data_IF_039426621677
#
_entry.id   IF_039426621677
#
_cell.length_a   1.000
_cell.length_b   1.000
_cell.length_c   1.000
_cell.angle_alpha   90.00
_cell.angle_beta   90.00
_cell.angle_gamma   90.00
#
_symmetry.space_group_name_H-M   'P 1'
#
loop_
_entity.id
_entity.type
_entity.pdbx_description
1 polymer ?
#
# COMPACT_ATOMS: atom_id res chain seq x y z
N UNK A 1 30.30 45.25 -24.63
CA UNK A 1 29.73 43.71 -24.93
C UNK A 1 28.33 44.40 -25.57
N UNK A 2 27.74 44.91 -26.27
CA UNK A 2 26.04 45.25 -26.79
C UNK A 2 25.34 43.73 -26.92
N UNK A 3 24.77 43.06 -25.93
CA UNK A 3 23.85 41.83 -26.74
C UNK A 3 23.10 42.02 -27.92
N UNK A 4 23.18 41.57 -29.11
CA UNK A 4 22.37 41.98 -30.12
C UNK A 4 21.44 41.16 -29.94
N UNK A 5 19.67 42.18 -29.89
CA UNK A 5 18.49 41.96 -29.53
C UNK A 5 17.86 41.10 -30.00
N UNK A 6 18.44 40.04 -30.83
CA UNK A 6 18.05 38.57 -31.16
C UNK A 6 18.70 37.86 -30.01
N UNK A 7 19.44 37.74 -29.50
CA UNK A 7 20.40 36.90 -28.47
C UNK A 7 19.15 37.16 -27.39
N UNK A 8 19.23 37.93 -26.69
CA UNK A 8 18.22 38.79 -25.77
C UNK A 8 16.95 38.23 -25.69
N UNK A 9 15.93 38.03 -27.32
CA UNK A 9 14.99 37.74 -27.34
C UNK A 9 14.57 35.79 -27.19
N UNK A 10 15.93 35.61 -27.69
CA UNK A 10 16.23 33.86 -27.53
C UNK A 10 16.58 33.68 -26.11
N UNK A 11 17.61 34.16 -25.14
CA UNK A 11 17.47 33.81 -23.92
C UNK A 11 16.24 34.13 -23.16
N UNK A 12 15.53 35.16 -23.35
CA UNK A 12 14.23 35.29 -22.48
C UNK A 12 13.27 33.90 -23.07
N UNK A 13 13.08 33.42 -24.39
CA UNK A 13 12.33 32.21 -24.68
C UNK A 13 12.67 31.11 -24.14
N UNK A 14 13.99 30.90 -23.89
CA UNK A 14 14.56 29.60 -23.11
C UNK A 14 14.42 29.57 -22.06
N UNK A 15 14.32 30.57 -21.15
CA UNK A 15 13.98 30.65 -19.81
C UNK A 15 12.72 30.57 -19.69
N UNK A 16 11.67 31.03 -20.29
CA UNK A 16 10.30 30.72 -19.94
C UNK A 16 10.11 29.89 -20.57
N UNK A 17 10.77 29.13 -21.47
CA UNK A 17 10.30 27.24 -21.91
C UNK A 17 10.93 26.54 -20.42
N UNK A 18 12.28 27.48 -20.07
CA UNK A 18 12.47 25.87 -19.11
C UNK A 18 11.69 26.24 -17.93
N UNK A 19 11.59 27.72 -17.60
CA UNK A 19 11.02 27.90 -16.46
C UNK A 19 8.83 27.34 -16.55
N UNK A 20 8.61 26.97 -17.23
CA UNK A 20 7.42 26.44 -18.01
C UNK A 20 7.37 24.81 -17.49
N UNK A 21 8.08 24.22 -18.17
CA UNK A 21 8.68 23.03 -17.85
C UNK A 21 8.81 22.67 -16.26
N UNK A 22 9.65 23.40 -15.45
CA UNK A 22 10.08 23.29 -13.96
C UNK A 22 8.62 23.49 -13.68
N UNK A 23 7.69 24.40 -13.78
CA UNK A 23 6.59 24.61 -12.91
C UNK A 23 5.60 23.26 -13.49
N UNK A 24 5.54 23.17 -14.51
CA UNK A 24 4.81 21.78 -14.81
C UNK A 24 5.26 20.39 -13.73
N UNK A 25 6.88 20.29 -13.83
CA UNK A 25 7.42 19.14 -12.61
C UNK A 25 6.79 19.28 -11.14
N UNK A 26 7.01 20.64 -11.01
CA UNK A 26 6.70 21.08 -9.36
C UNK A 26 5.22 20.60 -9.08
N UNK A 27 4.34 21.23 -10.18
CA UNK A 27 2.92 21.07 -9.91
C UNK A 27 2.74 20.35 -10.20
N UNK A 28 2.97 19.39 -11.28
CA UNK A 28 2.12 17.81 -11.74
C UNK A 28 2.93 17.00 -11.60
N UNK A 29 4.34 16.77 -12.15
CA UNK A 29 4.62 15.21 -11.81
C UNK A 29 4.83 14.83 -10.68
N UNK A 30 5.46 15.85 -10.14
CA UNK A 30 6.00 14.93 -8.48
C UNK A 30 4.84 15.04 -7.43
N UNK A 31 3.82 15.47 -7.98
CA UNK A 31 2.72 15.57 -6.34
C UNK A 31 2.17 14.22 -7.52
N UNK A 32 1.52 13.91 -8.49
CA UNK A 32 1.30 12.73 -9.08
C UNK A 32 1.75 11.39 -8.95
N UNK A 33 3.60 12.08 -8.77
CA UNK A 33 4.24 10.40 -8.38
C UNK A 33 4.50 10.21 -7.10
N UNK A 34 4.41 10.87 -6.21
CA UNK A 34 4.04 10.80 -4.84
C UNK A 34 3.35 10.41 -4.15
N UNK A 35 1.44 10.57 -4.75
CA UNK A 35 0.49 9.96 -4.76
C UNK A 35 0.55 8.55 -5.00
N UNK A 36 0.57 8.04 -6.47
CA UNK A 36 1.22 6.81 -6.76
C UNK A 36 2.36 6.42 -5.96
N UNK A 37 3.45 6.52 -5.15
CA UNK A 37 3.92 5.98 -4.70
C UNK A 37 2.89 5.58 -3.30
N UNK A 38 2.37 6.29 -2.96
CA UNK A 38 1.65 6.29 -1.61
C UNK A 38 0.86 5.17 -1.79
N UNK A 39 0.11 5.27 -3.04
CA UNK A 39 -1.06 4.38 -3.34
C UNK A 39 -0.44 3.02 -3.26
N UNK A 40 0.69 2.62 -3.65
CA UNK A 40 1.59 1.57 -3.96
C UNK A 40 1.61 0.88 -2.90
N UNK A 41 2.20 1.68 -2.04
CA UNK A 41 3.03 1.12 -0.17
C UNK A 41 1.74 0.84 0.52
N UNK A 42 0.75 1.64 0.23
CA UNK A 42 -1.11 0.93 0.61
C UNK A 42 -1.39 -0.08 0.61
N UNK A 43 -1.92 -0.41 -0.44
CA UNK A 43 -1.95 -1.66 -1.52
C UNK A 43 -1.11 -2.52 -0.85
N UNK A 44 0.16 -2.78 -1.39
CA UNK A 44 1.55 -3.39 -0.54
C UNK A 44 1.40 -4.06 0.73
N UNK A 45 0.54 -2.96 2.13
CA UNK A 45 0.48 -3.52 3.09
C UNK A 45 -1.03 -4.38 2.83
N UNK A 46 -1.70 -3.63 2.76
CA UNK A 46 -3.38 -4.45 2.17
C UNK A 46 -2.86 -6.33 1.82
N UNK A 47 -2.38 -5.98 0.75
CA UNK A 47 -1.68 -7.19 -0.03
C UNK A 47 -1.21 -8.30 1.31
N UNK A 48 -0.30 -7.63 2.11
CA UNK A 48 0.56 -8.40 2.90
C UNK A 48 -0.72 -9.04 3.90
N UNK A 49 -1.55 -8.11 4.50
CA UNK A 49 -2.57 -8.50 5.69
C UNK A 49 -3.68 -9.57 5.08
N UNK A 50 -3.87 -9.63 4.41
CA UNK A 50 -4.78 -10.44 3.28
C UNK A 50 -4.02 -11.66 3.27
N UNK A 51 -2.70 -11.67 3.31
CA UNK A 51 -1.91 -12.87 3.07
C UNK A 51 -1.57 -13.49 4.61
N UNK A 52 -1.43 -12.72 5.16
CA UNK A 52 -0.97 -13.02 7.03
C UNK A 52 -2.63 -13.43 7.44
N UNK A 53 -3.66 -13.04 6.90
CA UNK A 53 -4.90 -13.78 7.29
C UNK A 53 -5.46 -15.03 6.57
N UNK A 54 -4.81 -15.45 5.17
CA UNK A 54 -5.03 -16.69 4.49
C UNK A 54 -4.21 -17.38 5.53
N UNK A 55 -3.06 -17.64 5.24
CA UNK A 55 -1.85 -18.25 6.50
C UNK A 55 -2.22 -18.54 8.00
N UNK A 56 -2.74 -17.56 8.79
CA UNK A 56 -3.24 -17.72 9.79
C UNK A 56 -4.67 -18.63 9.92
N UNK A 57 -6.01 -18.70 8.79
CA UNK A 57 -6.85 -19.39 8.37
C UNK A 57 -6.39 -20.69 8.11
N UNK A 58 -5.41 -20.79 7.75
CA UNK A 58 -4.89 -22.02 6.90
C UNK A 58 -4.90 -23.02 7.97
N UNK A 59 -3.39 -22.59 9.18
CA UNK A 59 -3.46 -23.32 10.29
C UNK A 59 -4.29 -23.21 11.63
N UNK A 60 -5.69 -22.14 11.56
CA UNK A 60 -6.65 -21.94 12.63
C UNK A 60 -6.90 -23.29 13.25
N UNK A 61 -6.96 -23.64 14.70
CA UNK A 61 -7.37 -24.31 15.35
C UNK A 61 -8.08 -23.58 16.57
N UNK A 62 -9.91 -23.84 16.21
CA UNK A 62 -10.27 -23.37 17.50
C UNK A 62 -10.63 -23.85 18.72
N UNK A 63 -9.66 -24.75 19.06
CA UNK A 63 -9.44 -25.78 20.35
C UNK A 63 -7.86 -25.00 21.41
N UNK A 64 -7.12 -24.41 20.02
CA UNK A 64 -5.71 -24.07 20.64
C UNK A 64 -5.80 -22.59 19.98
N UNK A 65 -6.07 -21.87 20.03
CA UNK A 65 -5.87 -20.30 20.13
C UNK A 65 -4.59 -19.90 19.47
N UNK A 66 -3.82 -19.42 18.57
CA UNK A 66 -2.45 -19.27 18.52
C UNK A 66 -2.18 -17.56 18.42
N UNK A 67 -1.24 -17.13 19.30
CA UNK A 67 -0.94 -15.83 18.55
C UNK A 67 0.30 -16.20 17.61
N UNK A 68 0.74 -15.55 16.41
CA UNK A 68 1.75 -15.75 15.77
C UNK A 68 1.96 -13.84 15.55
N UNK A 69 3.12 -13.86 15.22
CA UNK A 69 3.87 -12.63 14.47
C UNK A 69 4.32 -12.88 13.08
N UNK A 70 4.07 -12.11 11.92
CA UNK A 70 4.53 -12.58 10.56
C UNK A 70 5.56 -11.19 10.60
N UNK A 71 6.15 -11.43 9.58
CA UNK A 71 7.23 -10.39 8.85
C UNK A 71 7.67 -10.71 7.52
N UNK A 72 7.08 -10.06 6.74
CA UNK A 72 7.58 -9.72 5.14
C UNK A 72 7.42 -8.25 4.69
N UNK A 73 8.42 -8.51 3.96
CA UNK A 73 8.80 -7.30 3.41
C UNK A 73 8.54 -5.88 3.83
N UNK A 74 9.17 -5.69 4.68
CA UNK A 74 9.15 -4.58 5.60
C UNK A 74 7.48 -4.18 6.56
N UNK A 75 6.44 -5.38 5.97
CA UNK A 75 5.58 -5.32 7.16
C UNK A 75 5.68 -6.27 8.33
N UNK A 76 5.30 -5.57 9.55
CA UNK A 76 5.07 -6.47 10.61
C UNK A 76 3.44 -6.53 10.95
N UNK A 77 3.08 -8.26 11.16
CA UNK A 77 1.91 -8.31 11.52
C UNK A 77 1.82 -9.35 12.74
N UNK A 78 0.71 -8.85 13.67
CA UNK A 78 0.24 -10.01 14.35
C UNK A 78 -1.15 -10.35 14.47
N UNK A 79 -1.58 -11.81 14.77
CA UNK A 79 -2.33 -12.46 14.73
C UNK A 79 -3.10 -13.14 15.87
N UNK A 80 -4.09 -12.40 16.26
CA UNK A 80 -4.49 -13.05 17.42
C UNK A 80 -5.92 -14.03 17.00
N UNK A 81 -5.29 -15.21 16.97
CA UNK A 81 -6.68 -16.10 17.22
C UNK A 81 -6.98 -16.22 18.69
N UNK A 82 -9.08 -15.91 18.06
CA UNK A 82 -10.09 -16.57 19.56
C UNK A 82 -10.45 -17.97 18.81
N UNK A 83 -11.50 -18.56 19.86
CA UNK A 83 -12.35 -19.36 19.45
C UNK A 83 -13.29 -19.43 18.18
N UNK A 84 -13.07 -18.33 17.79
CA UNK A 84 -14.27 -18.21 16.46
C UNK A 84 -14.08 -16.72 15.63
N UNK A 85 -12.85 -16.71 16.13
CA UNK A 85 -12.48 -15.05 14.74
C UNK A 85 -11.08 -15.35 15.04
N UNK A 86 -10.32 -14.16 13.47
CA UNK A 86 -8.94 -14.33 13.64
C UNK A 86 -8.66 -12.98 13.64
N UNK A 87 -7.86 -11.91 13.88
CA UNK A 87 -7.30 -10.54 13.82
C UNK A 87 -5.94 -10.05 13.43
N UNK A 88 -5.67 -9.67 12.76
CA UNK A 88 -4.50 -9.24 12.24
C UNK A 88 -4.61 -7.90 12.44
N UNK A 89 -3.52 -7.68 12.88
CA UNK A 89 -2.82 -5.63 13.45
C UNK A 89 -1.60 -5.86 13.06
N UNK A 90 -1.14 -4.82 12.39
CA UNK A 90 0.02 -4.49 11.63
C UNK A 90 -0.13 -2.76 12.10
N UNK A 91 1.21 -2.72 12.64
CA UNK A 91 1.75 -1.58 13.82
C UNK A 91 1.15 -0.80 14.57
N UNK A 92 0.04 -2.29 14.98
CA UNK A 92 -0.74 -1.62 16.34
C UNK A 92 -1.99 -1.26 15.79
N UNK A 93 -1.85 -0.93 14.46
CA UNK A 93 -3.44 -0.90 13.81
C UNK A 93 -3.67 -2.17 13.49
N UNK A 94 -5.80 -2.04 13.32
CA UNK A 94 -6.29 -3.11 13.62
C UNK A 94 -6.85 -2.73 12.05
N UNK A 95 -5.74 -3.70 11.27
CA UNK A 95 -6.58 -3.04 9.75
C UNK A 95 -7.07 -4.10 8.85
N UNK A 96 -7.89 -5.79 9.29
CA UNK A 96 -8.85 -6.49 8.98
C UNK A 96 -9.43 -7.53 10.08
N UNK A 97 -10.60 -7.79 10.19
CA UNK A 97 -11.50 -8.26 10.56
C UNK A 97 -12.12 -9.75 10.26
N UNK A 98 -11.99 -10.62 10.20
CA UNK A 98 -12.99 -11.56 9.46
C UNK A 98 -14.10 -12.32 10.66
N UNK A 99 -14.96 -11.68 10.78
CA UNK A 99 -15.78 -12.75 11.84
C UNK A 99 -16.19 -13.61 10.97
N UNK A 100 -16.00 -15.16 11.25
CA UNK A 100 -16.48 -16.40 10.86
C UNK A 100 -17.79 -16.32 11.00
N UNK A 101 -19.04 -16.18 10.36
CA UNK A 101 -20.22 -16.35 11.16
C UNK A 101 -20.78 -17.84 10.28
N UNK A 102 -20.13 -18.64 9.28
CA UNK A 102 -20.05 -20.34 9.46
C UNK A 102 -19.74 -20.38 7.88
N UNK A 103 -19.05 -21.62 8.10
CA UNK A 103 -18.94 -22.53 6.52
C UNK A 103 -19.52 -23.12 6.70
N UNK A 104 -20.59 -24.02 5.87
CA UNK A 104 -21.41 -24.68 5.60
C UNK A 104 -20.65 -25.32 3.76
N UNK A 105 -19.84 -26.67 4.69
CA UNK A 105 -19.77 -27.43 2.74
C UNK A 105 -20.62 -28.51 2.56
N UNK A 106 -21.61 -28.36 2.31
CA UNK A 106 -22.61 -29.59 2.10
C UNK A 106 -22.01 -31.31 0.69
N UNK A 107 -20.78 -31.60 1.76
CA UNK A 107 -19.60 -32.62 0.43
C UNK A 107 -21.35 -33.85 0.90
N UNK A 108 -22.35 -33.86 -0.48
CA UNK A 108 -23.18 -34.52 -0.76
C UNK A 108 -21.89 -35.51 -1.31
N UNK A 109 -21.26 -36.51 -0.67
CA UNK A 109 -20.94 -37.84 -1.01
C UNK A 109 -22.12 -38.90 -1.65
N UNK A 110 -22.31 -39.56 -2.96
CA UNK A 110 -23.06 -40.27 -3.28
C UNK A 110 -22.04 -41.81 -3.12
#
# INVERSE_FOLDING_TARGET
>A
MSLNKQDAGFIILESLVSLSILAFFVGIVIPFSMEMLLLRSQKKEQVEASRFLYESALFYDASQPKDKTYHSGGVSAHSIETEKSIHIYIDNERITKMDYISAEWNINEK
#
